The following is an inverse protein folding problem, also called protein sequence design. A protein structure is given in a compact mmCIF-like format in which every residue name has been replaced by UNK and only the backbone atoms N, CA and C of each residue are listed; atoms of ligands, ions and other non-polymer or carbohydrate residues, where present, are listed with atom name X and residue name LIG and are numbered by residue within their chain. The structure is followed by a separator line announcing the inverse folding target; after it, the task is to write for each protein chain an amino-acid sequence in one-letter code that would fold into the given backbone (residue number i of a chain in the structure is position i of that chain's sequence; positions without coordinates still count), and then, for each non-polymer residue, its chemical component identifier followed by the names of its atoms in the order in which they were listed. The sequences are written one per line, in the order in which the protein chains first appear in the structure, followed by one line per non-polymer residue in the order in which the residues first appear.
data_IF_208740199199
#
_entry.id   IF_208740199199
#
_cell.length_a   1.000
_cell.length_b   1.000
_cell.length_c   1.000
_cell.angle_alpha   90.00
_cell.angle_beta   90.00
_cell.angle_gamma   90.00
#
_symmetry.space_group_name_H-M   'P 1'
#
loop_
_entity.id
_entity.type
_entity.pdbx_description
1 polymer ?
#
# COMPACT_ATOMS: atom_id res chain seq x y z
N UNK A 1 -5.19 -24.03 -14.79
CA UNK A 1 -3.92 -22.84 -14.71
C UNK A 1 -3.62 -23.96 -12.99
N UNK A 2 -2.64 -23.87 -13.08
CA UNK A 2 -2.00 -24.62 -11.50
C UNK A 2 -2.88 -23.45 -10.29
N UNK A 3 -3.36 -23.94 -9.32
CA UNK A 3 -3.59 -22.76 -8.20
C UNK A 3 -2.36 -22.62 -7.52
N UNK A 4 -1.06 -23.18 -7.74
CA UNK A 4 -0.30 -23.49 -6.33
C UNK A 4 0.89 -21.95 -7.17
N UNK A 5 0.62 -21.04 -7.90
CA UNK A 5 1.38 -20.31 -8.17
C UNK A 5 0.76 -18.97 -8.31
N UNK A 6 1.27 -17.84 -7.27
CA UNK A 6 1.11 -16.75 -7.76
C UNK A 6 2.20 -15.53 -8.38
N UNK A 7 1.63 -15.01 -9.48
CA UNK A 7 2.30 -14.29 -10.61
C UNK A 7 2.73 -13.33 -9.69
N UNK A 8 3.62 -12.85 -8.87
CA UNK A 8 3.74 -11.52 -8.66
C UNK A 8 4.67 -10.67 -9.60
N UNK A 9 3.94 -9.40 -10.41
CA UNK A 9 4.35 -7.98 -11.15
C UNK A 9 5.60 -7.48 -10.44
N UNK A 10 6.96 -7.49 -11.11
CA UNK A 10 7.90 -7.05 -10.52
C UNK A 10 8.56 -6.39 -11.73
N UNK A 11 9.55 -5.22 -11.37
CA UNK A 11 9.55 -4.21 -12.41
C UNK A 11 11.33 -4.60 -12.21
N UNK A 12 11.89 -5.10 -13.62
CA UNK A 12 13.07 -5.13 -13.79
C UNK A 12 13.85 -4.14 -14.33
N UNK A 13 14.93 -3.46 -14.15
CA UNK A 13 15.63 -2.39 -14.32
C UNK A 13 16.90 -3.26 -14.97
N UNK A 14 16.20 -3.09 -16.51
CA UNK A 14 17.52 -3.39 -17.49
C UNK A 14 16.91 -2.42 -18.98
N UNK A 15 17.55 -1.14 -19.34
CA UNK A 15 17.64 -0.65 -20.57
C UNK A 15 16.92 -0.50 -21.64
N UNK A 16 15.55 0.53 -21.97
CA UNK A 16 15.65 1.04 -22.92
C UNK A 16 14.69 0.15 -23.71
N UNK A 17 13.78 -0.99 -23.01
CA UNK A 17 12.48 -1.54 -23.32
C UNK A 17 11.94 -2.24 -22.61
N UNK A 18 10.66 -1.93 -22.02
CA UNK A 18 9.86 -2.30 -20.57
C UNK A 18 9.66 -3.52 -21.22
N UNK A 19 10.31 -4.96 -21.07
CA UNK A 19 9.36 -6.49 -21.22
C UNK A 19 9.54 -6.67 -19.87
N UNK A 20 8.25 -7.08 -18.98
CA UNK A 20 8.03 -7.27 -17.62
C UNK A 20 8.27 -8.91 -17.96
N UNK A 21 9.37 -9.35 -17.42
CA UNK A 21 8.98 -11.36 -16.68
C UNK A 21 8.10 -11.31 -15.80
N UNK A 22 7.22 -12.62 -15.81
CA UNK A 22 6.34 -12.71 -14.54
C UNK A 22 7.43 -13.42 -13.82
N UNK A 23 7.62 -13.26 -12.28
CA UNK A 23 8.27 -13.67 -11.47
C UNK A 23 7.40 -14.61 -11.03
N UNK A 24 7.51 -15.91 -11.12
CA UNK A 24 7.04 -16.72 -10.70
C UNK A 24 7.82 -17.56 -9.45
N UNK A 25 7.05 -16.85 -7.99
CA UNK A 25 7.57 -17.22 -7.06
C UNK A 25 6.33 -18.35 -6.59
N UNK A 26 6.98 -19.85 -6.39
CA UNK A 26 6.07 -20.71 -6.00
C UNK A 26 6.25 -20.26 -4.33
N UNK A 27 5.42 -19.91 -3.97
CA UNK A 27 4.92 -20.25 -2.76
C UNK A 27 3.60 -21.26 -3.02
N UNK A 28 3.86 -22.65 -2.28
CA UNK A 28 3.42 -23.72 -2.10
C UNK A 28 2.19 -22.97 -1.17
N UNK A 29 1.29 -23.18 -1.47
CA UNK A 29 0.14 -22.84 -0.37
C UNK A 29 -0.52 -21.61 0.06
N UNK A 30 -0.67 -20.96 -1.27
CA UNK A 30 -1.34 -19.43 -1.18
C UNK A 30 -2.88 -19.97 -0.61
N UNK A 31 -3.57 -19.76 0.14
CA UNK A 31 -4.55 -20.00 0.83
C UNK A 31 -5.73 -18.91 0.72
N UNK A 32 -6.93 -19.62 0.40
CA UNK A 32 -8.37 -18.65 -0.09
C UNK A 32 -8.53 -17.86 1.37
N UNK A 33 -9.60 -16.81 1.31
CA UNK A 33 -9.95 -16.39 2.20
C UNK A 33 -11.34 -17.33 2.07
N UNK A 34 -11.87 -18.30 2.56
CA UNK A 34 -12.85 -18.88 3.51
C UNK A 34 -13.80 -18.19 3.81
N UNK A 35 -15.39 -18.33 3.11
CA UNK A 35 -16.32 -17.72 3.92
C UNK A 35 -16.47 -19.21 4.48
N UNK A 36 -16.94 -19.13 5.54
CA UNK A 36 -18.61 -20.03 6.23
C UNK A 36 -18.80 -18.58 7.41
N UNK A 37 -19.47 -17.87 6.80
CA UNK A 37 -19.97 -16.80 7.96
C UNK A 37 -21.17 -16.95 8.55
N UNK A 38 -21.42 -17.04 10.27
CA UNK A 38 -22.42 -16.96 11.26
C UNK A 38 -22.78 -15.38 11.14
N UNK A 39 -24.05 -15.44 10.62
CA UNK A 39 -24.43 -13.85 10.39
C UNK A 39 -24.91 -13.14 11.97
N UNK A 40 -24.16 -11.93 12.31
CA UNK A 40 -25.17 -11.24 12.68
C UNK A 40 -24.48 -9.83 12.56
N UNK A 41 -25.97 -8.72 12.14
CA UNK A 41 -25.26 -7.73 11.64
C UNK A 41 -24.19 -6.22 12.09
N UNK A 42 -23.82 -6.19 11.04
CA UNK A 42 -23.25 -4.55 11.57
C UNK A 42 -24.23 -3.24 10.90
N UNK A 43 -24.32 -1.80 12.13
CA UNK A 43 -25.24 -0.63 11.69
C UNK A 43 -24.32 -0.01 11.18
N UNK A 44 -24.49 1.30 10.28
CA UNK A 44 -23.80 1.98 9.84
C UNK A 44 -23.29 3.20 10.94
N UNK A 45 -21.85 3.22 10.60
CA UNK A 45 -20.96 4.53 10.66
C UNK A 45 -22.05 5.68 10.99
N UNK A 46 -21.87 6.60 11.98
CA UNK A 46 -22.66 8.18 11.92
C UNK A 46 -21.60 9.04 11.84
N UNK A 47 -22.09 9.96 11.56
CA UNK A 47 -21.70 11.26 11.33
C UNK A 47 -20.95 11.72 12.15
N UNK A 48 -21.08 11.24 13.82
CA UNK A 48 -20.39 12.15 14.63
C UNK A 48 -19.02 12.12 14.83
N UNK A 49 -18.51 10.51 14.75
CA UNK A 49 -17.03 10.58 14.10
C UNK A 49 -16.33 10.96 13.16
N UNK A 50 -16.72 11.25 12.52
CA UNK A 50 -16.10 11.85 11.19
C UNK A 50 -15.66 13.49 11.61
N UNK A 51 -16.76 14.11 12.43
CA UNK A 51 -16.60 15.26 13.25
C UNK A 51 -15.06 15.47 13.95
N UNK A 52 -15.36 14.60 15.11
CA UNK A 52 -14.10 14.17 16.08
C UNK A 52 -13.02 14.09 14.81
N UNK A 53 -12.69 13.25 14.42
CA UNK A 53 -11.07 13.01 13.37
C UNK A 53 -10.78 14.34 12.49
N UNK A 54 -12.05 15.27 11.95
CA UNK A 54 -11.59 16.63 11.96
C UNK A 54 -11.20 17.74 12.55
N UNK A 55 -11.46 17.63 13.75
CA UNK A 55 -11.44 17.99 14.96
C UNK A 55 -9.67 17.91 15.65
N UNK A 56 -9.59 16.20 15.47
CA UNK A 56 -7.73 16.16 15.55
C UNK A 56 -7.03 16.36 14.96
N UNK A 57 -7.75 16.31 13.19
CA UNK A 57 -6.67 17.24 12.75
C UNK A 57 -6.06 18.44 12.63
N UNK A 58 -7.31 19.33 13.32
CA UNK A 58 -6.87 20.67 12.87
C UNK A 58 -6.34 21.44 14.34
N UNK A 59 -6.45 20.43 15.52
CA UNK A 59 -5.82 20.99 16.48
C UNK A 59 -4.48 21.09 16.65
N UNK A 60 -3.58 21.65 16.19
CA UNK A 60 -2.08 22.67 16.26
C UNK A 60 -2.30 24.03 16.42
N UNK A 61 -2.42 24.69 17.61
CA UNK A 61 -2.50 26.34 17.73
C UNK A 61 -1.71 27.04 16.87
N UNK A 62 -2.20 28.14 16.25
CA UNK A 62 -1.69 29.27 16.11
C UNK A 62 -2.65 30.37 16.22
N UNK A 63 -2.83 31.40 16.79
CA UNK A 63 -3.62 32.18 16.54
C UNK A 63 -3.21 33.58 16.14
N UNK A 64 -4.03 34.50 15.07
CA UNK A 64 -4.09 36.23 15.19
C UNK A 64 -5.13 36.83 14.23
N UNK A 65 -6.42 36.99 14.61
CA UNK A 65 -6.93 37.96 14.22
C UNK A 65 -7.01 38.24 12.37
N UNK A 66 -7.90 38.31 11.63
CA UNK A 66 -8.19 38.62 10.94
C UNK A 66 -9.71 38.82 10.74
N UNK A 67 -10.46 40.42 11.12
CA UNK A 67 -12.06 39.99 11.08
C UNK A 67 -12.09 40.49 9.37
N UNK A 68 -13.43 39.71 8.67
CA UNK A 68 -13.49 40.15 7.35
C UNK A 68 -15.23 39.86 7.44
N UNK A 69 -15.80 41.35 7.35
CA UNK A 69 -16.96 41.58 6.77
C UNK A 69 -17.94 40.57 5.79
N UNK A 70 -19.37 40.27 6.18
CA UNK A 70 -20.13 39.56 4.85
C UNK A 70 -20.29 41.05 3.83
N UNK A 71 -20.73 40.47 3.06
CA UNK A 71 -22.01 40.21 2.45
C UNK A 71 -22.04 39.85 0.71
N UNK A 72 -23.33 39.60 0.48
CA UNK A 72 -23.33 38.83 -1.03
C UNK A 72 -23.42 39.40 -2.21
N UNK A 73 -22.85 39.39 -3.30
CA UNK A 73 -23.71 38.84 -4.81
C UNK A 73 -23.42 38.37 -5.90
N UNK A 74 -24.73 37.78 -6.51
CA UNK A 74 -24.20 36.52 -7.61
C UNK A 74 -23.97 37.27 -9.18
N UNK A 75 -23.40 37.29 -9.91
CA UNK A 75 -23.81 37.59 -11.29
C UNK A 75 -22.77 36.30 -12.25
N UNK A 76 -23.98 36.39 -12.82
CA UNK A 76 -23.36 35.25 -14.42
C UNK A 76 -22.79 35.90 -15.47
N UNK A 77 -21.76 35.47 -15.94
CA UNK A 77 -21.65 35.81 -17.43
C UNK A 77 -21.32 35.42 -18.35
N UNK A 78 -21.91 35.44 -19.51
CA UNK A 78 -22.23 34.30 -20.74
C UNK A 78 -21.00 33.71 -21.77
N UNK A 79 -20.88 32.57 -22.01
CA UNK A 79 -20.06 31.68 -22.92
C UNK A 79 -19.79 32.59 -24.35
N UNK A 80 -18.87 32.73 -24.96
CA UNK A 80 -18.63 32.83 -26.66
C UNK A 80 -18.90 32.28 -27.37
N UNK A 81 -19.23 32.58 -28.56
CA UNK A 81 -19.55 31.65 -29.83
C UNK A 81 -18.64 30.85 -30.38
N UNK A 82 -18.84 29.60 -31.41
CA UNK A 82 -17.90 28.63 -32.25
C UNK A 82 -16.96 28.96 -33.50
N UNK A 83 -16.27 29.01 -33.53
CA UNK A 83 -15.01 29.60 -34.58
C UNK A 83 -15.07 28.24 -35.32
N UNK A 84 -14.98 28.08 -36.77
CA UNK A 84 -15.21 26.91 -37.89
C UNK A 84 -13.99 26.76 -38.47
N UNK A 85 -13.56 25.72 -38.95
CA UNK A 85 -12.68 24.96 -38.72
C UNK A 85 -11.17 25.18 -40.07
N UNK A 86 -10.47 24.92 -39.86
CA UNK A 86 -8.95 25.20 -40.91
C UNK A 86 -8.87 24.01 -40.91
N UNK A 87 -8.16 23.97 -42.35
CA UNK A 87 -8.18 22.34 -43.19
C UNK A 87 -6.34 23.10 -43.31
N UNK A 88 -5.50 22.41 -43.53
CA UNK A 88 -4.39 22.57 -44.50
C UNK A 88 -3.69 20.91 -44.26
N UNK A 89 -3.96 20.16 -45.89
CA UNK A 89 -3.07 19.29 -46.29
C UNK A 89 -1.85 18.94 -46.10
N UNK A 90 -1.81 17.61 -46.16
CA UNK A 90 -0.44 16.65 -46.52
C UNK A 90 0.26 17.17 -47.09
N UNK A 91 1.68 17.03 -46.85
CA UNK A 91 3.08 16.71 -48.08
C UNK A 91 3.77 15.93 -47.08
N UNK A 92 4.09 14.74 -48.20
CA UNK A 92 5.44 13.84 -48.12
C UNK A 92 6.80 14.01 -47.77
N UNK A 93 7.82 13.36 -47.18
CA UNK A 93 9.44 13.26 -47.24
C UNK A 93 10.23 14.41 -47.07
N UNK A 94 11.41 13.95 -46.04
CA UNK A 94 12.93 13.56 -46.30
C UNK A 94 13.71 13.63 -45.15
N UNK A 95 14.00 13.05 -44.22
CA UNK A 95 14.95 12.71 -43.28
C UNK A 95 16.17 13.51 -43.39
N UNK A 96 16.71 14.06 -41.84
CA UNK A 96 17.56 14.37 -41.69
C UNK A 96 17.95 13.78 -40.18
N UNK A 97 18.46 12.27 -40.02
CA UNK A 97 18.97 11.84 -38.88
C UNK A 97 20.03 12.60 -38.59
N UNK A 98 20.00 13.05 -37.08
CA UNK A 98 21.00 13.52 -36.42
C UNK A 98 20.93 12.44 -34.72
N UNK A 99 21.57 11.98 -34.40
CA UNK A 99 21.18 10.51 -33.53
C UNK A 99 21.27 11.94 -32.13
N UNK A 100 19.89 11.55 -31.77
CA UNK A 100 19.25 12.25 -30.35
C UNK A 100 20.08 11.30 -29.38
N UNK A 101 20.91 11.43 -29.12
CA UNK A 101 21.59 10.79 -27.54
C UNK A 101 20.65 10.69 -26.46
N UNK A 102 20.13 9.70 -26.32
CA UNK A 102 19.12 9.40 -25.29
C UNK A 102 19.56 9.89 -23.93
N UNK A 103 19.13 11.10 -23.17
CA UNK A 103 19.41 11.54 -22.30
C UNK A 103 19.41 10.47 -21.18
N UNK A 104 21.04 9.99 -20.80
CA UNK A 104 21.42 9.42 -19.47
C UNK A 104 20.63 9.50 -18.11
N UNK A 105 19.82 8.68 -18.41
CA UNK A 105 19.38 8.76 -16.94
C UNK A 105 20.05 9.46 -15.61
N UNK A 106 20.59 10.42 -15.07
CA UNK A 106 21.06 10.35 -14.11
C UNK A 106 20.03 10.28 -12.22
N UNK A 107 20.99 8.83 -12.29
CA UNK A 107 20.01 8.09 -11.27
C UNK A 107 20.14 8.80 -9.75
N UNK A 108 19.18 9.59 -9.37
CA UNK A 108 19.16 10.15 -7.85
C UNK A 108 19.93 9.55 -6.90
N UNK A 109 20.32 10.12 -6.00
CA UNK A 109 21.37 10.05 -4.88
C UNK A 109 19.92 8.67 -3.96
N UNK A 110 18.74 8.73 -3.84
CA UNK A 110 17.78 8.23 -3.65
C UNK A 110 17.40 7.22 -4.11
N UNK A 111 17.32 6.81 -5.66
CA UNK A 111 17.52 5.98 -6.63
C UNK A 111 18.36 4.98 -6.00
N UNK A 112 19.89 5.57 -5.70
CA UNK A 112 20.53 4.63 -5.78
C UNK A 112 20.50 4.10 -4.17
N UNK A 113 20.31 5.05 -3.35
CA UNK A 113 20.07 4.35 -1.57
C UNK A 113 18.92 3.20 -2.13
N UNK A 114 17.76 3.48 -2.32
CA UNK A 114 16.99 2.20 -2.59
C UNK A 114 17.25 0.95 -3.26
N UNK A 115 18.00 0.82 -4.60
CA UNK A 115 18.59 -0.01 -4.69
C UNK A 115 19.73 -0.96 -3.91
N UNK A 116 20.63 -0.31 -3.02
CA UNK A 116 21.42 -0.54 -2.57
C UNK A 116 20.81 -0.55 -0.77
N UNK A 117 19.34 -0.48 -0.48
CA UNK A 117 19.11 -0.79 0.73
C UNK A 117 18.47 -2.12 0.80
N UNK A 118 19.08 -2.96 1.74
CA UNK A 118 18.85 -4.72 1.56
C UNK A 118 17.64 -4.55 2.09
N UNK A 119 16.98 -6.00 1.42
CA UNK A 119 15.64 -5.91 1.78
C UNK A 119 15.50 -6.85 3.34
N UNK A 120 16.22 -7.91 3.47
CA UNK A 120 16.55 -8.00 5.35
C UNK A 120 17.83 -7.21 5.49
N UNK A 121 17.48 -7.18 6.88
CA UNK A 121 18.80 -6.74 7.81
C UNK A 121 18.42 -6.64 8.80
N UNK A 122 19.66 -6.81 9.94
CA UNK A 122 19.60 -6.82 11.56
C UNK A 122 19.42 -5.51 12.10
N UNK A 123 19.37 -5.28 13.10
CA UNK A 123 19.29 -3.86 13.50
C UNK A 123 19.31 -4.37 15.56
N UNK A 124 19.84 -3.16 15.82
CA UNK A 124 20.14 -3.42 17.53
C UNK A 124 18.70 -2.89 18.35
N UNK A 125 18.37 -2.51 17.96
CA UNK A 125 16.67 -1.71 18.49
C UNK A 125 15.60 -1.58 18.00
N UNK A 126 14.88 -1.41 18.94
CA UNK A 126 13.07 -1.83 18.76
C UNK A 126 12.39 -0.71 19.61
N UNK A 127 13.03 0.55 19.69
CA UNK A 127 12.58 0.93 21.01
C UNK A 127 10.84 1.44 20.66
N UNK A 128 10.61 1.94 20.11
CA UNK A 128 8.81 2.10 18.93
C UNK A 128 8.18 0.66 18.43
N UNK A 129 9.01 -0.30 18.53
CA UNK A 129 8.31 -1.77 18.28
C UNK A 129 6.55 -1.74 18.69
N UNK A 130 5.48 -2.28 18.57
CA UNK A 130 3.87 -2.36 18.90
C UNK A 130 4.67 -3.32 20.57
N UNK A 131 5.27 -4.02 20.35
CA UNK A 131 5.44 -4.98 21.25
C UNK A 131 7.02 -4.91 21.94
N UNK A 132 7.56 -3.92 21.85
CA UNK A 132 8.91 -3.20 22.67
C UNK A 132 8.65 -3.66 23.95
N UNK A 133 7.22 -3.65 24.55
CA UNK A 133 7.43 -3.10 26.45
C UNK A 133 6.78 -4.59 27.12
N UNK A 134 6.36 -5.13 25.98
CA UNK A 134 6.11 -6.78 26.27
C UNK A 134 7.42 -7.50 26.41
N UNK A 135 7.33 -8.35 28.19
CA UNK A 135 8.45 -8.74 28.34
C UNK A 135 9.14 -9.80 27.52
N UNK A 136 10.74 -9.72 27.12
CA UNK A 136 11.34 -10.60 26.25
C UNK A 136 10.71 -12.10 27.41
N UNK A 137 9.73 -13.06 26.75
CA UNK A 137 9.80 -14.21 27.69
C UNK A 137 10.77 -14.95 27.30
N UNK A 138 11.84 -14.72 26.92
CA UNK A 138 13.12 -15.49 27.21
C UNK A 138 14.47 -14.82 27.82
N UNK A 139 14.31 -14.96 29.25
CA UNK A 139 15.82 -15.09 29.90
C UNK A 139 15.88 -17.13 29.16
N UNK A 140 16.53 -16.43 27.66
CA UNK A 140 17.02 -18.07 27.19
C UNK A 140 16.06 -18.72 26.37
N UNK A 141 15.12 -18.46 25.39
CA UNK A 141 14.31 -19.02 24.60
C UNK A 141 15.52 -20.76 24.60
N UNK A 142 14.76 -21.96 24.19
CA UNK A 142 15.12 -23.03 24.37
C UNK A 142 15.86 -22.79 22.47
N UNK A 143 17.24 -24.22 23.21
CA UNK A 143 18.00 -23.96 21.57
C UNK A 143 17.13 -24.36 20.24
N UNK A 144 16.10 -24.96 20.39
CA UNK A 144 15.37 -25.38 18.97
C UNK A 144 14.53 -24.56 18.74
N UNK A 145 13.79 -23.41 19.57
CA UNK A 145 13.21 -22.13 19.39
C UNK A 145 14.29 -21.03 18.37
N UNK A 146 15.31 -20.95 19.01
CA UNK A 146 16.47 -19.71 18.46
C UNK A 146 16.79 -20.62 17.17
N UNK A 147 17.05 -21.32 16.55
CA UNK A 147 17.54 -22.07 15.21
C UNK A 147 16.40 -22.18 14.50
N UNK A 148 15.22 -22.36 14.97
CA UNK A 148 13.81 -21.92 14.33
C UNK A 148 13.88 -20.53 13.59
N UNK A 149 13.90 -19.87 14.56
CA UNK A 149 13.66 -18.02 14.04
C UNK A 149 15.13 -17.59 13.10
N UNK A 150 15.90 -18.50 13.34
CA UNK A 150 17.10 -18.08 12.38
C UNK A 150 16.75 -18.93 11.16
N UNK A 151 16.11 -19.78 11.21
CA UNK A 151 15.80 -20.57 10.24
C UNK A 151 14.80 -19.84 9.48
N UNK A 152 13.86 -19.48 9.83
CA UNK A 152 13.26 -18.19 8.85
C UNK A 152 13.98 -16.68 9.07
N UNK A 153 14.76 -16.21 9.41
CA UNK A 153 15.42 -14.88 9.38
C UNK A 153 16.07 -15.48 7.72
N UNK A 154 17.38 -16.51 7.40
CA UNK A 154 17.67 -17.09 6.68
C UNK A 154 16.80 -17.15 5.35
N UNK A 155 15.44 -17.97 5.36
CA UNK A 155 14.49 -17.86 4.64
C UNK A 155 14.57 -16.36 3.88
N UNK A 156 13.99 -15.35 4.73
CA UNK A 156 13.99 -14.07 4.74
C UNK A 156 14.92 -13.12 3.82
N UNK A 157 16.50 -13.56 4.21
CA UNK A 157 17.09 -13.01 3.46
C UNK A 157 17.41 -13.31 2.15
N UNK A 158 17.43 -14.81 1.66
CA UNK A 158 17.56 -15.08 0.35
C UNK A 158 16.01 -15.22 -0.34
N UNK A 159 14.84 -15.09 -0.32
CA UNK A 159 13.83 -15.21 -0.53
C UNK A 159 12.85 -14.53 -0.77
N UNK A 160 13.21 -13.22 -0.07
CA UNK A 160 12.13 -11.92 0.37
C UNK A 160 11.72 -11.49 -1.19
N UNK A 161 10.52 -11.14 -1.47
CA UNK A 161 10.07 -10.21 -2.67
C UNK A 161 10.43 -8.96 -2.86
N UNK A 162 10.62 -8.53 -4.29
CA UNK A 162 11.07 -7.19 -4.38
C UNK A 162 10.33 -5.94 -3.74
N UNK A 163 9.63 -6.41 -3.29
CA UNK A 163 8.45 -5.32 -2.60
C UNK A 163 8.37 -5.24 -0.95
N UNK A 164 9.37 -6.20 -0.72
CA UNK A 164 8.66 -6.96 0.97
C UNK A 164 10.21 -6.42 1.84
N UNK A 165 9.97 -5.63 2.44
CA UNK A 165 11.44 -5.42 3.14
C UNK A 165 11.30 -5.87 4.57
N UNK A 166 12.55 -6.48 5.23
CA UNK A 166 12.11 -6.77 6.78
C UNK A 166 13.52 -6.31 7.67
N UNK A 167 13.11 -5.54 9.18
CA UNK A 167 14.22 -5.47 9.88
C UNK A 167 13.89 -6.49 10.83
N UNK A 168 15.00 -7.41 11.50
CA UNK A 168 14.87 -8.07 12.55
C UNK A 168 15.99 -7.85 13.78
N UNK A 169 15.55 -7.90 14.21
CA UNK A 169 16.40 -6.98 16.57
C UNK A 169 17.07 -8.10 17.15
N UNK A 170 18.45 -7.69 16.73
CA UNK A 170 19.41 -8.63 17.32
C UNK A 170 19.46 -8.62 18.59
N UNK A 171 19.00 -8.10 19.46
CA UNK A 171 18.54 -7.74 20.66
C UNK A 171 17.37 -8.17 21.36
N UNK A 172 16.31 -8.61 21.05
CA UNK A 172 15.35 -9.00 20.39
C UNK A 172 14.87 -10.38 19.80
N UNK A 173 15.62 -11.04 19.48
CA UNK A 173 15.47 -12.18 18.45
C UNK A 173 13.85 -12.59 18.17
N UNK A 174 13.18 -11.76 19.06
CA UNK A 174 11.14 -12.46 18.78
C UNK A 174 11.00 -11.22 18.16
N UNK A 175 11.14 -10.25 17.71
CA UNK A 175 10.95 -9.18 16.76
C UNK A 175 11.31 -8.87 15.47
N UNK A 176 10.22 -8.50 14.66
CA UNK A 176 10.43 -8.31 12.83
C UNK A 176 9.77 -7.10 13.01
N UNK A 177 10.41 -6.39 12.00
CA UNK A 177 9.61 -4.85 11.58
C UNK A 177 8.90 -5.72 10.19
N UNK A 178 8.27 -5.27 9.36
CA UNK A 178 8.28 -5.13 7.73
C UNK A 178 7.62 -3.89 7.55
N UNK A 179 7.92 -3.94 6.34
CA UNK A 179 7.43 -2.89 5.09
C UNK A 179 6.89 -3.54 3.80
N UNK A 180 5.49 -3.49 3.73
CA UNK A 180 4.99 -4.13 2.12
C UNK A 180 4.91 -2.97 0.91
N UNK A 181 5.01 -3.04 -0.23
CA UNK A 181 5.14 -1.63 -1.03
C UNK A 181 3.37 -2.29 -1.38
N UNK A 182 2.85 -1.35 -1.56
CA UNK A 182 1.10 -1.87 -2.56
C UNK A 182 1.87 -1.95 -4.02
N UNK A 183 1.11 -3.45 -4.41
CA UNK A 183 1.14 -3.83 -5.67
C UNK A 183 0.76 -2.87 -6.85
N UNK A 184 1.52 -2.55 -8.08
CA UNK A 184 0.78 -1.72 -9.30
C UNK A 184 -0.17 -2.35 -9.47
N UNK A 185 -1.54 -2.23 -10.14
CA UNK A 185 -2.74 -2.79 -10.64
C UNK A 185 -3.84 -2.97 -9.15
N UNK A 186 -3.50 -2.05 -7.92
CA UNK A 186 -4.20 -2.29 -6.27
C UNK A 186 -4.23 -1.14 -6.17
N UNK A 187 -5.51 -0.80 -5.00
CA UNK A 187 -5.98 0.71 -4.49
C UNK A 187 -4.96 0.77 -3.75
N UNK A 188 -3.29 0.18 -3.61
CA UNK A 188 -2.29 -0.04 -2.15
C UNK A 188 -1.06 0.72 -2.88
N UNK A 189 -1.25 0.99 -4.35
CA UNK A 189 0.09 0.91 -5.05
C UNK A 189 0.58 2.10 -4.89
N UNK A 190 1.86 2.19 -4.60
CA UNK A 190 3.55 2.99 -4.20
C UNK A 190 3.07 3.24 -2.68
N UNK A 191 1.84 2.68 -1.94
CA UNK A 191 1.65 2.88 -0.52
C UNK A 191 2.89 2.01 0.56
N UNK A 192 2.94 2.38 1.67
CA UNK A 192 3.90 1.86 2.41
C UNK A 192 3.20 0.97 3.53
N UNK A 193 3.03 -0.39 4.00
CA UNK A 193 2.52 -0.86 4.56
C UNK A 193 3.46 -1.16 5.70
N UNK A 194 3.26 -0.89 7.00
CA UNK A 194 3.96 -1.38 7.97
C UNK A 194 3.53 -2.40 9.23
N UNK A 195 4.37 -3.32 9.42
CA UNK A 195 3.48 -4.33 9.92
C UNK A 195 5.31 -4.88 11.26
N UNK A 196 4.46 -4.51 12.36
CA UNK A 196 5.39 -5.58 13.54
C UNK A 196 5.21 -6.68 14.08
N UNK A 197 6.00 -7.58 13.96
CA UNK A 197 5.74 -8.85 14.03
C UNK A 197 6.62 -9.60 15.18
N UNK A 198 5.78 -10.17 16.52
CA UNK A 198 6.49 -10.97 17.64
C UNK A 198 6.23 -12.72 17.30
N UNK A 199 7.42 -13.27 17.29
CA UNK A 199 7.35 -14.68 17.55
C UNK A 199 7.19 -15.17 18.74
N UNK A 200 6.06 -15.84 19.51
CA UNK A 200 5.25 -16.00 20.66
C UNK A 200 6.25 -17.20 20.87
N UNK A 201 6.20 -17.32 22.47
CA UNK A 201 6.96 -18.32 23.54
C UNK A 201 7.18 -19.57 22.81
N UNK A 202 6.30 -20.24 22.13
CA UNK A 202 5.74 -21.26 22.09
C UNK A 202 6.33 -21.65 19.75
N UNK A 203 6.80 -20.40 19.55
CA UNK A 203 7.32 -20.27 18.37
C UNK A 203 7.82 -21.53 17.89
N UNK A 204 7.89 -22.98 16.90
CA UNK A 204 6.68 -22.85 15.48
C UNK A 204 5.61 -23.09 15.90
N UNK A 205 5.13 -23.55 16.97
CA UNK A 205 3.84 -24.38 17.13
C UNK A 205 2.85 -23.64 17.62
N UNK A 206 2.41 -22.23 18.07
CA UNK A 206 1.86 -21.11 17.31
C UNK A 206 2.34 -20.33 16.63
N UNK A 207 1.60 -19.54 15.84
CA UNK A 207 2.19 -18.28 14.93
C UNK A 207 2.39 -17.13 15.62
N UNK A 208 2.64 -16.17 14.99
CA UNK A 208 3.56 -14.86 15.33
C UNK A 208 2.26 -14.10 15.77
N UNK A 209 2.66 -13.28 16.56
CA UNK A 209 1.37 -12.22 16.61
C UNK A 209 2.19 -10.92 15.88
N UNK A 210 1.38 -10.53 15.08
CA UNK A 210 0.94 -9.15 13.94
C UNK A 210 0.54 -8.38 14.59
N UNK A 211 1.26 -6.64 14.57
CA UNK A 211 0.02 -5.34 14.72
C UNK A 211 0.50 -4.48 13.19
N UNK A 212 -0.48 -4.36 12.47
CA UNK A 212 -0.36 -3.37 10.98
C UNK A 212 -0.66 -1.65 11.95
N UNK A 213 0.56 -1.23 11.61
CA UNK A 213 0.92 0.08 11.71
C UNK A 213 -0.29 1.03 11.32
N UNK A 214 -1.72 1.29 11.71
CA UNK A 214 -2.94 1.97 10.82
C UNK A 214 -2.97 3.35 10.45
N UNK A 215 -2.25 3.84 11.24
CA UNK A 215 -2.62 5.50 11.90
C UNK A 215 -3.57 5.94 11.77
N UNK A 216 -4.59 5.08 12.47
CA UNK A 216 -5.70 5.63 12.71
C UNK A 216 -7.06 5.32 11.39
N UNK A 217 -6.12 4.95 10.58
CA UNK A 217 -6.88 4.68 8.88
C UNK A 217 -7.73 3.09 9.17
N UNK A 218 -8.48 2.89 8.37
CA UNK A 218 -9.36 1.37 8.28
C UNK A 218 -8.91 1.24 6.59
N UNK A 219 -8.49 0.51 6.20
CA UNK A 219 -7.95 0.82 4.59
C UNK A 219 -8.26 -0.64 3.97
N UNK A 220 -8.89 -1.36 4.98
CA UNK A 220 -8.79 -3.15 4.32
C UNK A 220 -9.83 -3.73 5.01
N UNK A 221 -11.05 -4.64 4.89
CA UNK A 221 -11.59 -5.44 6.04
C UNK A 221 -11.03 -6.44 7.00
N UNK A 222 -9.55 -6.80 6.28
CA UNK A 222 -8.81 -7.33 7.38
C UNK A 222 -7.78 -6.47 8.20
N UNK A 223 -7.63 -4.98 7.94
CA UNK A 223 -6.49 -4.43 8.44
C UNK A 223 -7.56 -3.52 8.96
N UNK A 224 -7.27 -3.30 10.68
CA UNK A 224 -8.22 -2.44 11.51
C UNK A 224 -7.68 -1.91 11.88
N UNK A 225 -8.37 -0.36 12.05
CA UNK A 225 -8.04 0.62 12.83
C UNK A 225 -6.91 0.55 14.12
N UNK A 226 -7.46 -0.47 14.80
CA UNK A 226 -6.42 -0.46 15.83
C UNK A 226 -5.32 -1.58 15.75
N UNK A 227 -4.62 -1.73 14.57
CA UNK A 227 -3.67 -2.41 14.02
C UNK A 227 -3.81 -4.04 14.00
N UNK A 228 -5.14 -4.75 14.39
CA UNK A 228 -5.05 -5.69 14.21
C UNK A 228 -5.74 -6.31 12.61
N UNK A 229 -4.68 -7.54 12.64
CA UNK A 229 -5.22 -7.96 11.03
C UNK A 229 -5.70 -9.53 11.13
N UNK A 230 -6.37 -9.83 10.20
CA UNK A 230 -7.01 -10.84 10.09
C UNK A 230 -6.72 -12.31 9.27
N UNK A 231 -5.90 -13.39 9.34
CA UNK A 231 -5.34 -14.09 8.35
C UNK A 231 -5.45 -15.51 8.93
N UNK A 232 -5.89 -16.58 8.22
CA UNK A 232 -5.92 -17.73 8.39
C UNK A 232 -4.94 -18.44 9.21
N UNK A 233 -3.25 -18.02 8.56
CA UNK A 233 -2.04 -18.04 9.10
C UNK A 233 -2.14 -17.94 10.51
N UNK A 234 -2.73 -16.91 11.33
CA UNK A 234 -2.32 -15.95 11.94
C UNK A 234 -3.59 -16.84 13.24
N UNK A 235 -4.41 -17.22 13.07
CA UNK A 235 -5.77 -17.93 13.91
C UNK A 235 -6.66 -16.87 13.86
N UNK A 236 -6.62 -15.64 13.34
CA UNK A 236 -7.67 -14.51 13.55
C UNK A 236 -8.62 -14.47 12.56
N UNK A 237 -8.81 -15.16 11.66
CA UNK A 237 -9.81 -15.39 10.75
C UNK A 237 -9.92 -17.10 10.28
N UNK A 238 -11.23 -17.41 9.69
CA UNK A 238 -12.03 -18.86 9.52
C UNK A 238 -10.78 -19.12 8.52
N UNK A 239 -10.80 -20.38 8.21
CA UNK A 239 -9.75 -20.95 7.00
C UNK A 239 -9.68 -22.30 7.41
N UNK A 240 -9.59 -23.12 5.91
CA UNK A 240 -9.18 -24.57 6.35
C UNK A 240 -8.05 -25.20 6.82
N UNK A 241 -8.32 -26.31 7.44
CA UNK A 241 -6.88 -26.90 8.55
C UNK A 241 -5.69 -26.71 7.78
N UNK A 242 -5.78 -26.38 6.20
CA UNK A 242 -4.53 -26.07 5.76
C UNK A 242 -4.16 -24.73 5.63
N UNK A 243 -5.02 -23.95 5.54
CA UNK A 243 -4.51 -22.71 5.53
C UNK A 243 -4.75 -21.90 6.95
N UNK A 244 -4.82 -22.76 8.12
CA UNK A 244 -4.19 -22.41 9.50
C UNK A 244 -2.77 -22.36 9.21
N UNK A 245 -2.26 -21.47 10.62
CA UNK A 245 -0.51 -22.24 10.55
C UNK A 245 -0.57 -23.62 10.72
N UNK A 246 0.37 -24.17 10.21
CA UNK A 246 1.16 -25.28 10.37
C UNK A 246 2.45 -25.92 11.04
N UNK A 247 2.58 -25.84 12.44
CA UNK A 247 3.99 -26.44 12.95
C UNK A 247 4.77 -26.79 12.22
N UNK A 248 6.06 -25.73 12.26
CA UNK A 248 7.63 -26.42 11.75
C UNK A 248 7.12 -26.30 10.10
N UNK A 249 6.20 -26.83 9.54
CA UNK A 249 5.89 -25.84 7.87
C UNK A 249 5.61 -24.33 7.36
N UNK A 250 4.88 -23.23 7.75
CA UNK A 250 4.23 -22.13 8.09
C UNK A 250 5.97 -21.57 8.29
N UNK A 251 5.81 -20.60 7.07
CA UNK A 251 7.00 -19.44 7.56
C UNK A 251 6.61 -18.04 7.36
N UNK A 252 7.90 -17.03 7.91
CA UNK A 252 7.20 -15.80 8.28
C UNK A 252 7.28 -14.99 6.68
N UNK A 253 8.13 -15.87 5.48
CA UNK A 253 7.85 -15.36 4.42
C UNK A 253 6.58 -15.87 3.33
N UNK A 254 5.97 -16.88 4.30
CA UNK A 254 4.55 -17.30 3.65
C UNK A 254 3.16 -16.48 4.47
N UNK A 255 3.56 -15.93 5.32
CA UNK A 255 2.72 -14.92 6.18
C UNK A 255 2.63 -13.69 5.67
N UNK A 256 3.57 -13.23 4.85
CA UNK A 256 4.56 -12.15 4.29
C UNK A 256 3.43 -11.57 2.77
N UNK A 257 3.46 -12.72 2.13
CA UNK A 257 3.34 -13.00 0.85
C UNK A 257 2.03 -12.96 1.03
N UNK A 258 1.36 -13.97 1.78
CA UNK A 258 -0.26 -14.06 1.83
C UNK A 258 -0.86 -13.03 2.19
N UNK A 259 -0.19 -11.97 3.12
CA UNK A 259 -0.85 -10.09 3.30
C UNK A 259 -0.75 -9.40 2.31
N UNK A 260 0.61 -9.40 1.17
CA UNK A 260 0.44 -9.00 0.30
C UNK A 260 -0.50 -9.51 -1.25
N UNK A 261 -0.50 -10.57 -0.90
CA UNK A 261 -1.38 -11.19 -2.30
C UNK A 261 -3.21 -11.37 -1.16
N UNK A 262 -3.43 -11.30 -0.50
CA UNK A 262 -4.65 -11.61 0.17
C UNK A 262 -5.39 -10.45 0.33
N UNK A 263 -4.49 -9.79 1.33
CA UNK A 263 -5.25 -8.44 1.82
C UNK A 263 -5.15 -7.19 0.84
N UNK A 264 -3.73 -6.61 0.76
CA UNK A 264 -3.44 -5.95 -0.50
C UNK A 264 -3.85 -5.90 -1.83
N UNK A 265 -5.05 -6.87 -2.12
CA UNK A 265 -5.28 -7.06 -3.40
C UNK A 265 -5.52 -5.96 -4.80
N UNK A 266 -6.05 -6.41 -5.51
CA UNK A 266 -7.04 -5.38 -6.41
C UNK A 266 -8.51 -5.24 -6.06
N UNK A 267 -8.92 -6.03 -5.88
CA UNK A 267 -10.52 -5.78 -5.54
C UNK A 267 -11.03 -5.96 -3.67
N UNK A 268 -10.32 -5.66 -2.95
CA UNK A 268 -10.59 -5.41 -1.39
C UNK A 268 -11.62 -4.97 -1.24
N UNK A 269 -12.91 -5.15 -2.07
CA UNK A 269 -14.40 -5.09 -0.92
C UNK A 269 -14.37 -6.43 -0.73
N UNK A 270 -13.86 -7.97 -1.57
CA UNK A 270 -14.19 -8.91 -1.61
C UNK A 270 -13.98 -9.88 -0.21
N UNK A 271 -12.74 -9.20 0.09
CA UNK A 271 -12.43 -9.53 1.49
C UNK A 271 -13.34 -9.36 2.46
N UNK A 272 -14.41 -8.86 2.51
CA UNK A 272 -15.59 -8.72 3.47
C UNK A 272 -16.00 -10.08 3.36
N UNK A 273 -16.55 -10.60 4.62
CA UNK A 273 -17.10 -11.53 5.08
C UNK A 273 -18.84 -11.96 4.09
N UNK A 274 -18.67 -12.72 3.17
CA UNK A 274 -20.44 -12.75 2.42
C UNK A 274 -20.32 -12.17 1.39
N UNK A 275 -19.22 -11.59 0.75
CA UNK A 275 -19.17 -10.47 -0.56
C UNK A 275 -18.46 -11.22 -1.64
N UNK A 276 -18.23 -12.26 -1.10
CA UNK A 276 -17.18 -13.15 -2.29
C UNK A 276 -17.96 -13.55 -3.25
N UNK A 277 -19.05 -13.87 -2.82
CA UNK A 277 -20.79 -14.73 -3.68
C UNK A 277 -21.21 -13.82 -4.65
N UNK A 278 -20.75 -12.44 -4.36
CA UNK A 278 -20.97 -11.37 -5.52
C UNK A 278 -19.95 -11.38 -6.38
N UNK A 279 -18.63 -11.43 -6.86
CA UNK A 279 -17.49 -11.65 -7.07
C UNK A 279 -18.27 -11.51 -9.22
N UNK A 280 -17.26 -10.68 -9.70
CA UNK A 280 -17.86 -11.38 -11.32
C UNK A 280 -19.79 -11.06 -11.53
N UNK A 281 -20.36 -10.78 -10.72
CA UNK A 281 -21.48 -9.92 -10.74
C UNK A 281 -21.72 -8.53 -11.15
N UNK A 282 -22.14 -7.55 -11.98
CA UNK A 282 -21.98 -6.21 -12.09
C UNK A 282 -22.64 -5.15 -11.06
N UNK A 283 -23.47 -5.90 -9.62
CA UNK A 283 -23.68 -5.30 -8.40
C UNK A 283 -22.12 -5.06 -7.80
N UNK A 284 -21.64 -6.54 -7.56
CA UNK A 284 -20.70 -6.67 -6.72
C UNK A 284 -18.78 -6.02 -7.28
N UNK A 285 -19.62 -5.98 -8.43
CA UNK A 285 -17.87 -5.36 -9.33
C UNK A 285 -18.39 -4.34 -9.22
N UNK A 286 -19.18 -3.09 -8.94
CA UNK A 286 -20.20 -1.91 -9.26
C UNK A 286 -19.72 -1.42 -7.84
N UNK A 287 -19.60 -2.22 -6.82
CA UNK A 287 -19.59 -1.99 -5.48
C UNK A 287 -17.82 -1.76 -5.04
N UNK A 288 -17.38 -2.97 -6.48
CA UNK A 288 -16.10 -3.39 -5.54
C UNK A 288 -15.07 -2.00 -6.15
N UNK A 289 -15.56 -1.72 -7.46
CA UNK A 289 -14.87 -0.31 -7.98
C UNK A 289 -14.87 0.74 -6.79
N UNK A 290 -16.25 0.97 -6.37
CA UNK A 290 -16.74 2.50 -5.04
C UNK A 290 -15.04 1.85 -3.93
N UNK A 291 -15.24 1.01 -3.63
CA UNK A 291 -14.51 0.52 -2.62
C UNK A 291 -13.04 0.35 -2.39
N UNK A 292 -12.50 0.36 -3.92
CA UNK A 292 -11.25 0.33 -4.45
C UNK A 292 -10.84 2.18 -4.41
N UNK A 293 -11.79 3.26 -5.07
CA UNK A 293 -11.86 4.33 -5.10
C UNK A 293 -11.31 4.90 -3.03
N UNK A 294 -12.17 4.22 -2.26
CA UNK A 294 -12.43 4.90 -0.56
C UNK A 294 -10.53 4.36 -0.65
N UNK A 295 -10.63 3.08 -0.93
CA UNK A 295 -9.16 2.36 -0.17
C UNK A 295 -8.14 3.18 -1.20
N UNK A 296 -8.20 3.41 -2.32
CA UNK A 296 -6.96 4.66 -2.64
C UNK A 296 -6.90 5.74 -1.93
N UNK A 297 -8.37 6.51 -1.60
CA UNK A 297 -7.78 7.64 -1.11
C UNK A 297 -7.02 7.19 0.78
N UNK A 298 -7.49 6.12 1.17
CA UNK A 298 -7.20 5.79 2.35
C UNK A 298 -5.70 5.39 2.27
N UNK A 299 -5.02 4.35 1.07
CA UNK A 299 -3.80 4.55 0.78
C UNK A 299 -2.69 6.15 0.48
N UNK A 300 -3.27 7.36 0.16
CA UNK A 300 -3.03 8.54 0.10
C UNK A 300 -2.30 9.34 1.48
N UNK A 301 -3.62 8.87 2.27
CA UNK A 301 -3.82 8.69 3.93
C UNK A 301 -2.56 8.31 4.55
N UNK A 302 -2.09 6.99 4.27
CA UNK A 302 -1.44 6.70 4.58
C UNK A 302 0.48 6.68 4.02
N UNK A 303 0.41 7.20 3.21
CA UNK A 303 1.29 7.94 2.65
C UNK A 303 1.82 9.23 3.05
N UNK A 304 1.01 9.80 3.40
CA UNK A 304 1.39 11.28 4.40
C UNK A 304 1.62 10.91 5.76
N UNK A 305 0.65 9.70 6.36
CA UNK A 305 1.08 9.38 7.86
C UNK A 305 2.41 8.76 7.85
N UNK A 306 2.93 7.88 6.70
CA UNK A 306 4.52 7.50 7.02
C UNK A 306 5.57 8.24 6.47
N UNK A 307 5.27 9.47 5.56
CA UNK A 307 6.10 10.46 5.54
C UNK A 307 6.41 11.51 7.08
N UNK A 308 5.21 11.33 7.20
CA UNK A 308 5.05 12.76 8.46
C UNK A 308 5.62 12.18 9.40
N UNK A 309 5.75 10.39 9.93
CA UNK A 309 5.71 9.57 10.89
C UNK A 309 6.32 8.53 10.56
N UNK A 310 7.86 8.58 9.76
CA UNK A 310 8.30 7.16 9.32
C UNK A 310 8.70 6.30 10.65
N UNK A 311 8.60 5.09 10.25
CA UNK A 311 9.03 4.34 11.57
C UNK A 311 10.74 4.26 11.62
N UNK A 312 11.16 3.65 12.41
CA UNK A 312 12.79 3.71 13.04
C UNK A 312 13.19 2.54 12.25
N UNK A 313 14.45 2.83 11.31
CA UNK A 313 15.08 1.91 10.53
C UNK A 313 14.67 1.69 9.05
N UNK A 314 13.70 3.10 8.84
CA UNK A 314 12.99 3.02 7.36
C UNK A 314 13.01 4.48 6.89
N UNK A 315 13.46 5.28 7.87
CA UNK A 315 13.19 7.11 7.46
C UNK A 315 14.06 7.44 6.08
N UNK A 316 14.95 7.06 6.09
CA UNK A 316 15.66 7.56 4.81
C UNK A 316 14.76 6.55 3.88
N UNK A 317 14.29 5.14 3.82
CA UNK A 317 13.89 4.66 2.69
C UNK A 317 12.30 5.08 2.69
N UNK A 318 11.43 5.08 3.56
CA UNK A 318 10.49 6.24 3.21
C UNK A 318 10.21 7.37 2.77
N UNK A 319 11.80 8.32 3.33
CA UNK A 319 12.16 9.80 2.35
C UNK A 319 12.47 9.24 0.94
N UNK A 320 13.36 8.09 0.64
CA UNK A 320 13.72 8.20 -0.94
C UNK A 320 12.86 7.00 -1.83
N UNK A 321 11.79 6.59 -1.16
CA UNK A 321 10.28 5.96 -2.17
C UNK A 321 9.80 6.80 -2.62
N UNK A 322 9.50 7.70 -1.60
CA UNK A 322 8.20 8.88 -2.22
C UNK A 322 8.68 10.25 -3.01
N UNK A 323 10.14 10.33 -2.57
CA UNK A 323 10.85 11.20 -3.31
C UNK A 323 11.08 10.43 -5.02
N UNK A 324 11.29 9.32 -5.26
CA UNK A 324 11.51 8.78 -6.14
C UNK A 324 9.82 8.34 -7.04
N UNK A 325 9.26 8.07 -6.13
CA UNK A 325 7.67 7.62 -6.81
C UNK A 325 6.70 9.13 -6.63
N UNK A 326 7.16 10.19 -6.66
CA UNK A 326 5.97 11.40 -6.21
C UNK A 326 5.44 11.19 -7.24
N UNK A 327 6.72 11.53 -9.19
CA UNK A 327 6.14 12.12 -10.23
C UNK A 327 4.70 10.72 -10.22
N UNK A 328 4.95 9.73 -10.60
CA UNK A 328 4.46 8.59 -10.56
C UNK A 328 3.30 8.71 -10.04
N UNK A 329 3.06 8.83 -8.89
CA UNK A 329 2.02 9.03 -7.88
C UNK A 329 1.08 10.11 -8.05
N UNK A 330 1.39 11.44 -8.52
CA UNK A 330 0.66 12.06 -8.95
C UNK A 330 0.06 12.14 -10.22
N UNK A 331 1.08 11.87 -11.21
CA UNK A 331 0.49 10.92 -12.62
C UNK A 331 -1.16 10.59 -12.42
N UNK A 332 -1.06 9.16 -11.72
CA UNK A 332 -2.02 8.41 -11.61
C UNK A 332 -3.11 9.16 -10.45
N UNK A 333 -3.03 10.03 -9.72
CA UNK A 333 -3.83 10.75 -8.88
C UNK A 333 -4.29 11.76 -10.15
N UNK A 334 -3.86 12.17 -11.04
CA UNK A 334 -4.57 13.09 -12.06
C UNK A 334 -5.63 11.96 -13.04
N UNK A 335 -4.40 10.81 -13.40
CA UNK A 335 -5.59 9.91 -14.32
C UNK A 335 -6.90 9.67 -13.62
N UNK A 336 -6.84 9.44 -12.30
CA UNK A 336 -8.30 8.89 -11.64
C UNK A 336 -8.92 10.10 -11.75
N UNK A 337 -8.50 11.30 -11.24
CA UNK A 337 -9.30 12.50 -11.24
C UNK A 337 -9.83 13.07 -12.56
N UNK A 338 -9.34 12.36 -13.65
CA UNK A 338 -9.93 12.47 -14.73
C UNK A 338 -10.37 11.58 -15.74
N UNK A 339 -10.89 10.49 -15.09
CA UNK A 339 -11.72 9.64 -14.67
C UNK A 339 -11.50 8.01 -14.77
N UNK A 340 -9.99 7.78 -14.79
CA UNK A 340 -9.40 6.71 -14.85
C UNK A 340 -9.86 5.79 -13.98
N UNK A 341 -10.24 4.19 -13.89
CA UNK A 341 -10.13 3.49 -12.78
C UNK A 341 -9.10 3.08 -12.07
N UNK A 342 -8.85 3.37 -10.84
CA UNK A 342 -8.44 3.19 -10.18
C UNK A 342 -7.60 2.08 -10.07
N UNK A 343 -6.04 1.70 -9.91
CA UNK A 343 -5.50 0.23 -10.08
C UNK A 343 -5.60 -0.08 -11.75
N UNK A 344 -5.72 0.71 -12.77
CA UNK A 344 -5.95 0.46 -13.85
C UNK A 344 -4.64 1.62 -14.98
N UNK A 345 -4.22 1.05 -15.68
CA UNK A 345 -2.91 1.09 -16.60
C UNK A 345 -3.51 1.51 -17.67
N UNK A 346 -4.04 2.76 -18.35
CA UNK A 346 -4.64 3.54 -19.21
C UNK A 346 -4.94 2.96 -20.64
N UNK A 347 -6.03 1.86 -20.28
CA UNK A 347 -6.67 1.74 -21.83
C UNK A 347 -8.38 2.12 -21.61
N UNK A 348 -8.43 2.94 -22.47
CA UNK A 348 -9.82 3.61 -23.04
C UNK A 348 -10.90 2.82 -22.40
N UNK A 349 -11.73 2.42 -21.06
CA UNK A 349 -12.85 2.16 -20.78
C UNK A 349 -14.06 3.15 -20.48
N UNK A 350 -15.22 3.10 -21.20
CA UNK A 350 -15.92 4.51 -20.58
C UNK A 350 -16.61 4.92 -19.49
N UNK A 351 -15.95 4.13 -18.42
CA UNK A 351 -16.40 4.46 -17.14
C UNK A 351 -15.48 5.38 -16.42
N UNK A 352 -15.91 6.49 -16.02
CA UNK A 352 -15.67 7.15 -15.07
C UNK A 352 -15.44 7.01 -13.93
N UNK A 353 -14.67 7.48 -13.35
CA UNK A 353 -14.74 7.32 -11.35
C UNK A 353 -15.62 8.06 -10.85
N UNK A 354 -15.91 7.83 -9.59
CA UNK A 354 -16.88 8.35 -8.99
C UNK A 354 -16.73 10.26 -8.84
N UNK A 355 -17.90 10.79 -8.83
CA UNK A 355 -18.10 12.14 -8.74
C UNK A 355 -17.28 12.88 -7.36
N UNK A 356 -17.73 11.67 -6.54
CA UNK A 356 -17.31 12.11 -5.27
C UNK A 356 -16.33 11.58 -4.59
N UNK A 357 -15.37 10.58 -5.38
CA UNK A 357 -14.00 10.36 -5.22
C UNK A 357 -12.98 11.41 -6.15
N UNK A 358 -13.78 11.76 -7.17
CA UNK A 358 -12.81 12.88 -8.17
C UNK A 358 -13.03 13.98 -7.23
N UNK A 359 -13.48 14.26 -6.77
CA UNK A 359 -13.43 15.56 -5.48
C UNK A 359 -12.79 15.43 -4.35
N UNK A 360 -12.96 14.28 -3.37
CA UNK A 360 -12.20 13.97 -2.41
C UNK A 360 -10.87 13.59 -2.59
N UNK A 361 -10.32 13.00 -3.85
CA UNK A 361 -9.01 13.24 -4.45
C UNK A 361 -8.39 14.46 -4.64
N UNK A 362 -9.36 15.08 -5.48
CA UNK A 362 -8.86 16.77 -6.22
C UNK A 362 -8.32 17.78 -4.60
N UNK A 363 -8.98 17.61 -4.07
CA UNK A 363 -8.97 18.37 -2.23
C UNK A 363 -7.24 17.66 -1.41
N UNK A 364 -7.70 16.18 -1.33
CA UNK A 364 -6.79 15.55 -0.78
C UNK A 364 -5.03 15.71 -1.59
N UNK A 365 -5.13 15.67 -2.87
CA UNK A 365 -3.77 16.03 -3.54
C UNK A 365 -3.08 17.07 -3.19
N UNK A 366 -3.52 17.94 -2.83
CA UNK A 366 -2.34 19.35 -1.91
C UNK A 366 -1.81 18.85 -1.11
N UNK A 367 -2.71 18.13 0.08
CA UNK A 367 -1.57 17.49 1.04
C UNK A 367 -0.53 16.79 0.50
N UNK A 368 -0.72 16.05 -0.06
CA UNK A 368 0.11 14.89 -0.68
C UNK A 368 1.44 15.42 -1.32
N UNK A 369 0.92 16.50 -2.30
CA UNK A 369 2.28 17.15 -3.00
C UNK A 369 2.50 18.14 -1.99
N UNK A 370 2.19 18.87 -1.14
CA UNK A 370 2.94 19.74 -0.10
C UNK A 370 4.07 18.63 0.59
N UNK A 371 3.76 17.04 1.11
CA UNK A 371 4.57 16.42 1.57
C UNK A 371 5.91 15.94 0.99
N UNK A 372 5.87 15.96 -0.49
CA UNK A 372 6.60 15.73 -1.43
C UNK A 372 7.40 16.50 -1.71
N UNK A 373 7.25 18.42 -1.73
CA UNK A 373 8.08 19.34 -1.75
C UNK A 373 8.60 19.36 -0.19
N UNK A 374 7.88 18.93 0.39
CA UNK A 374 8.99 18.97 1.65
C UNK A 374 10.19 18.01 1.86
N UNK A 375 9.75 16.48 1.26
CA UNK A 375 10.90 15.80 0.58
C UNK A 375 11.84 16.64 -0.64
N UNK A 376 11.86 17.36 -0.79
CA UNK A 376 12.43 18.17 -2.04
C UNK A 376 12.48 18.32 -3.13
N UNK A 377 11.06 16.93 -3.44
CA UNK A 377 10.61 16.89 -4.76
C UNK A 377 9.80 18.42 -5.51
N UNK A 378 10.41 18.88 -6.57
CA UNK A 378 10.73 20.07 -7.46
C UNK A 378 9.41 19.40 -9.17
N UNK A 379 8.65 20.27 -9.25
CA UNK A 379 8.06 20.68 -10.46
C UNK A 379 6.88 19.22 -10.44
N UNK A 380 6.23 19.47 -9.61
CA UNK A 380 4.75 18.29 -9.05
C UNK A 380 3.37 18.64 -9.78
#
# INVERSE_FOLDING_TARGET
MDPDVVEIASPSTASGSRTWKNTKIRVRNVFRVSSKAFANGAVPMDLEDYAMFQAMLNSQDIPTDVEVVMTPDVVMVPSPPPSRPYKFDNADASSSSRPLVAPEVVSSAQAKFLRDFKRFHTVDDFSDHHYASQSNASKQHAKDWAKRVQSDWKILENDLPETIFVRACESRMDLLRAVIIGAEGTPYHDGLFFFDIKFSDTYPFAPPEVHYHAGGLSINPNLYECGHVCLSLLGTWDGDARESWIPNESTILQLLVSIQALILNQKPYFNEPGYETTEGTQEGEAQSETYSEEVFISSLKTMVYSMRKPLEHFEEFVRSHYFVRAHDIVKSCNAYKDGAPVGWMVQETSKSGSKRFRVDLGCYMKTVVDEFVKLGVKEL
#
